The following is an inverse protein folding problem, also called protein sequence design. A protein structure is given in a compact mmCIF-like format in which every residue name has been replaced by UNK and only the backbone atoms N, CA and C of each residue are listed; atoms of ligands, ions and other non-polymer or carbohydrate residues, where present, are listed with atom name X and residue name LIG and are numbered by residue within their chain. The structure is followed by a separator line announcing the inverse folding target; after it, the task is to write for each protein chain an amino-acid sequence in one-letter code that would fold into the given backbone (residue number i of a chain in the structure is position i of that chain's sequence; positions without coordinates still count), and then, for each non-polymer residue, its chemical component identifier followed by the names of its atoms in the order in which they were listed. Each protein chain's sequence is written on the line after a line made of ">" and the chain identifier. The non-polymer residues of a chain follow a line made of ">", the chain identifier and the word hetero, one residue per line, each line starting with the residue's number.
data_IF_821745333613
#
_entry.id   IF_821745333613
#
_cell.length_a   1.000
_cell.length_b   1.000
_cell.length_c   1.000
_cell.angle_alpha   90.00
_cell.angle_beta   90.00
_cell.angle_gamma   90.00
#
_symmetry.space_group_name_H-M   'P 1'
#
loop_
_entity.id
_entity.type
_entity.pdbx_description
1 polymer ?
#
# COMPACT_ATOMS: atom_id res chain seq x y z
N UNK A 1 -2.66 2.50 10.91
CA UNK A 1 -3.47 2.11 10.03
C UNK A 1 -2.41 0.41 9.29
N UNK A 2 -1.37 0.07 10.56
CA UNK A 2 -0.46 -1.18 10.34
C UNK A 2 -1.04 -2.42 9.62
N UNK A 3 -2.46 -2.31 9.87
CA UNK A 3 -3.03 -3.53 9.02
C UNK A 3 -3.20 -2.84 7.53
N UNK A 4 -3.68 -1.74 7.28
CA UNK A 4 -3.43 -1.94 6.17
C UNK A 4 -2.21 -1.32 5.11
N UNK A 5 -1.36 -1.05 5.80
CA UNK A 5 -0.02 -0.98 5.44
C UNK A 5 0.57 -2.69 4.94
N UNK A 6 0.12 -3.51 5.97
CA UNK A 6 0.58 -5.19 5.48
C UNK A 6 -0.46 -5.34 4.42
N UNK A 7 -1.54 -4.65 3.86
CA UNK A 7 -2.21 -5.01 2.81
C UNK A 7 -1.65 -4.49 1.47
N UNK A 8 -0.59 -3.16 1.63
CA UNK A 8 -0.15 -2.32 0.79
C UNK A 8 1.02 -2.97 0.06
N UNK A 9 1.73 -3.79 0.96
CA UNK A 9 2.97 -4.16 1.47
C UNK A 9 2.94 -5.59 -0.02
N UNK A 10 1.75 -6.15 0.64
CA UNK A 10 1.63 -8.25 0.32
C UNK A 10 0.88 -7.72 -0.99
N UNK A 11 -0.19 -6.37 -0.94
CA UNK A 11 -1.14 -7.01 -2.44
C UNK A 11 -0.81 -6.51 -3.73
N UNK A 12 0.48 -5.05 -3.25
CA UNK A 12 0.11 -4.41 -4.28
C UNK A 12 2.05 -3.71 -5.01
N UNK A 13 3.12 -4.06 -3.39
CA UNK A 13 4.25 -4.58 -4.20
C UNK A 13 4.44 -5.75 -3.61
N UNK A 14 4.20 -6.80 -3.90
CA UNK A 14 4.23 -8.19 -3.41
C UNK A 14 5.06 -8.66 -2.41
N UNK A 15 5.25 -7.78 -1.60
CA UNK A 15 6.41 -7.76 -0.37
C UNK A 15 6.07 -9.01 0.48
N UNK A 16 7.07 -9.69 0.69
CA UNK A 16 6.62 -10.10 1.66
C UNK A 16 6.96 -10.19 3.27
N UNK A 17 6.77 -10.80 4.36
CA UNK A 17 7.06 -10.32 5.95
C UNK A 17 6.35 -9.44 6.46
N UNK A 18 6.50 -9.21 7.63
CA UNK A 18 5.49 -8.16 8.23
C UNK A 18 6.50 -7.11 8.72
N UNK A 19 6.20 -6.41 9.80
CA UNK A 19 6.09 -5.06 10.19
C UNK A 19 6.66 -4.00 9.22
N UNK A 20 6.17 -3.81 8.17
CA UNK A 20 6.38 -2.96 7.34
C UNK A 20 5.38 -1.40 7.82
N UNK A 21 6.41 -0.46 7.43
CA UNK A 21 5.47 0.97 7.84
C UNK A 21 5.98 1.78 6.60
N UNK A 22 5.26 3.13 6.42
CA UNK A 22 5.56 3.48 5.93
C UNK A 22 6.18 4.91 5.75
N UNK A 23 7.12 5.28 4.90
CA UNK A 23 8.14 6.14 5.25
C UNK A 23 8.36 7.41 4.74
N UNK A 24 7.21 7.50 3.60
CA UNK A 24 7.46 8.57 2.38
C UNK A 24 5.96 8.38 1.58
N UNK A 25 5.67 9.71 0.86
CA UNK A 25 3.99 10.14 0.11
C UNK A 25 4.46 11.02 -0.98
N UNK A 26 4.32 10.57 -2.24
CA UNK A 26 4.24 11.60 -3.36
C UNK A 26 3.38 11.32 -3.84
N UNK A 27 3.21 12.55 -5.00
CA UNK A 27 2.45 11.91 -6.06
C UNK A 27 1.80 10.34 -6.70
N UNK A 28 3.02 9.96 -7.37
CA UNK A 28 3.19 9.07 -7.89
C UNK A 28 3.03 7.83 -6.67
N UNK A 29 2.77 7.63 -5.56
CA UNK A 29 2.69 6.64 -4.60
C UNK A 29 3.57 6.41 -3.05
N UNK A 30 4.11 5.52 -2.33
CA UNK A 30 4.05 5.88 -1.01
C UNK A 30 5.46 4.54 -0.96
N UNK A 31 6.50 4.72 -0.48
CA UNK A 31 7.63 4.00 -0.07
C UNK A 31 7.10 3.20 1.15
N UNK A 32 7.40 2.39 1.40
CA UNK A 32 7.32 1.71 3.05
C UNK A 32 8.34 0.13 3.00
N UNK A 33 9.41 0.46 4.59
CA UNK A 33 10.11 -0.46 4.95
C UNK A 33 9.88 -1.10 6.18
N UNK A 34 10.58 -2.31 5.70
CA UNK A 34 10.57 -3.26 7.37
C UNK A 34 12.07 -3.85 7.06
N UNK A 35 12.65 -3.33 8.29
CA UNK A 35 14.35 -3.91 8.91
C UNK A 35 14.94 -3.23 7.80
N UNK A 36 15.76 -3.82 6.66
CA UNK A 36 16.76 -3.92 5.69
C UNK A 36 16.10 -3.69 4.49
N UNK A 37 15.03 -4.04 4.58
CA UNK A 37 13.86 -4.17 3.10
C UNK A 37 12.87 -2.80 2.36
N UNK A 38 12.86 -2.36 1.46
CA UNK A 38 12.15 -1.31 1.34
C UNK A 38 11.24 -1.40 0.06
N UNK A 39 10.24 -1.15 -0.15
CA UNK A 39 9.63 -1.39 -1.61
C UNK A 39 8.38 -0.19 -1.73
N UNK A 40 8.28 0.24 -2.58
CA UNK A 40 7.82 1.01 -3.12
C UNK A 40 6.38 0.68 -3.77
N UNK A 41 5.09 1.16 -3.40
CA UNK A 41 3.16 1.14 -3.89
C UNK A 41 3.34 2.17 -4.76
N UNK A 42 3.01 2.06 -6.06
CA UNK A 42 2.50 2.78 -7.12
C UNK A 42 0.68 3.12 -6.58
N UNK A 43 -0.13 4.13 -6.42
CA UNK A 43 -1.05 4.73 -6.85
C UNK A 43 -1.83 4.14 -8.35
N UNK A 44 -3.09 3.67 -8.27
CA UNK A 44 -3.41 3.29 -9.46
C UNK A 44 -3.40 4.95 -10.50
N UNK A 45 -3.60 6.31 -9.93
CA UNK A 45 -3.19 7.43 -10.80
C UNK A 45 -2.25 8.03 -9.77
N UNK A 46 -1.89 9.52 -10.49
CA UNK A 46 -0.63 10.11 -10.07
C UNK A 46 -1.70 11.61 -9.19
N UNK A 47 -1.44 11.80 -7.98
CA UNK A 47 -2.34 12.54 -7.22
C UNK A 47 -2.35 13.91 -7.73
N UNK A 48 -3.25 14.75 -8.01
CA UNK A 48 -3.56 16.31 -8.15
C UNK A 48 -3.19 17.14 -7.56
N UNK A 49 -3.73 16.53 -6.34
CA UNK A 49 -3.74 17.29 -5.17
C UNK A 49 -3.41 16.23 -3.60
N UNK A 50 -2.94 17.18 -2.77
CA UNK A 50 -2.82 16.46 -0.89
C UNK A 50 -3.66 15.91 -0.74
N UNK A 51 -4.99 16.27 -0.76
CA UNK A 51 -5.96 15.86 -0.35
C UNK A 51 -6.61 14.44 -0.52
N UNK A 52 -6.11 14.24 -1.94
CA UNK A 52 -6.84 12.70 -2.45
C UNK A 52 -5.50 11.89 -2.12
N UNK A 53 -5.05 11.70 -1.22
CA UNK A 53 -3.94 10.93 -0.73
C UNK A 53 -5.12 9.95 0.05
N UNK A 54 -5.46 10.14 1.00
CA UNK A 54 -6.54 9.40 2.04
C UNK A 54 -7.37 8.53 1.28
N UNK A 55 -8.34 9.56 0.64
CA UNK A 55 -9.32 8.47 -0.24
C UNK A 55 -8.38 7.49 -1.33
N UNK A 56 -7.92 7.62 -2.07
CA UNK A 56 -7.01 6.71 -2.87
C UNK A 56 -6.20 5.34 -1.72
N UNK A 57 -5.96 5.90 -0.85
CA UNK A 57 -5.68 4.46 0.30
C UNK A 57 -6.50 3.72 0.83
N UNK A 58 -7.74 4.53 1.12
CA UNK A 58 -8.72 3.99 1.32
C UNK A 58 -9.20 2.80 0.73
N UNK A 59 -9.70 3.63 -0.99
CA UNK A 59 -9.89 2.53 -1.57
C UNK A 59 -9.01 1.31 -2.04
N UNK A 60 -7.89 1.57 -2.00
CA UNK A 60 -6.27 0.59 -2.10
C UNK A 60 -6.31 -0.64 -1.33
N UNK A 61 -7.42 0.10 -0.04
CA UNK A 61 -6.80 -1.09 1.40
C UNK A 61 -8.34 -2.15 1.30
N UNK A 62 -9.34 -1.36 0.68
CA UNK A 62 -10.83 -2.39 0.22
C UNK A 62 -10.16 -3.35 -0.95
N UNK A 63 -9.76 -3.01 -1.75
CA UNK A 63 -9.28 -3.68 -3.17
C UNK A 63 -8.17 -4.37 -2.86
N UNK A 64 -7.17 -4.38 -1.65
CA UNK A 64 -6.30 -5.30 -1.16
C UNK A 64 -6.67 -6.54 -0.58
N UNK A 65 -8.02 -5.80 0.33
CA UNK A 65 -8.36 -6.95 1.04
C UNK A 65 -9.34 -7.75 0.60
N UNK A 66 -9.92 -7.04 -0.50
CA UNK A 66 -10.78 -8.46 -1.59
C UNK A 66 -10.16 -8.99 -1.99
N UNK A 67 -8.50 -8.49 -2.97
CA UNK A 67 -7.88 -9.73 -3.62
C UNK A 67 -7.42 -10.50 -3.14
N UNK A 68 -6.58 -10.83 -1.65
CA UNK A 68 -6.67 -11.05 -0.82
C UNK A 68 -7.48 -12.42 -0.46
N UNK A 69 -8.74 -12.26 -0.32
CA UNK A 69 -9.89 -13.14 -0.23
C UNK A 69 -9.94 -14.30 -1.44
N UNK A 70 -9.25 -13.58 -2.52
CA UNK A 70 -9.80 -13.95 -4.09
C UNK A 70 -8.17 -15.46 -4.56
N UNK A 71 -7.41 -15.54 -3.62
CA UNK A 71 -6.33 -16.13 -3.64
C UNK A 71 -6.32 -17.54 -2.79
N UNK A 72 -7.36 -17.77 -2.22
CA UNK A 72 -7.24 -18.29 -0.88
C UNK A 72 -8.70 -19.64 -1.43
N UNK A 73 -8.84 -19.49 -2.58
CA UNK A 73 -10.01 -20.71 -3.00
C UNK A 73 -8.95 -21.16 -3.77
#
# INVERSE_FOLDING_TARGET
>A
HLDAIAVYARQFAKAEGDGWVATGFDAEGMDLAAGDALCRVFFPEPLKAARELRPVLVDMAKAGRAAGYSQER
#
